data_IF_742650389478
#
_entry.id   IF_742650389478
#
_cell.length_a   1.000
_cell.length_b   1.000
_cell.length_c   1.000
_cell.angle_alpha   90.00
_cell.angle_beta   90.00
_cell.angle_gamma   90.00
#
_symmetry.space_group_name_H-M   'P 1'
#
loop_
_entity.id
_entity.type
_entity.pdbx_description
1 polymer ?
#
# COMPACT_ATOMS: atom_id res chain seq x y z
N UNK A 1 -19.25 -2.64 -8.26
CA UNK A 1 -17.97 -1.87 -8.29
C UNK A 1 -17.03 -3.23 -7.31
N UNK A 2 -16.58 -4.38 -8.54
CA UNK A 2 -16.00 -5.55 -7.58
C UNK A 2 -14.84 -5.05 -7.43
N UNK A 3 -13.97 -6.10 -6.04
CA UNK A 3 -13.08 -5.48 -5.41
C UNK A 3 -12.15 -5.61 -6.11
N UNK A 4 -11.76 -6.21 -7.14
CA UNK A 4 -10.86 -6.57 -8.34
C UNK A 4 -10.63 -5.04 -8.59
N UNK A 5 -11.42 -4.23 -9.48
CA UNK A 5 -11.48 -2.83 -10.38
C UNK A 5 -10.70 -2.18 -9.26
N UNK A 6 -10.74 -1.47 -8.14
CA UNK A 6 -10.47 -0.45 -7.32
C UNK A 6 -8.74 -1.05 -7.04
N UNK A 7 -8.33 -2.50 -6.77
CA UNK A 7 -7.36 -2.74 -6.29
C UNK A 7 -6.03 -2.52 -7.50
N UNK A 8 -6.22 -2.72 -8.89
CA UNK A 8 -5.68 -2.20 -9.51
C UNK A 8 -5.28 -0.58 -9.88
N UNK A 9 -6.20 -0.21 -9.45
CA UNK A 9 -5.99 1.58 -9.30
C UNK A 9 -4.65 2.09 -8.51
N UNK A 10 -4.90 1.15 -7.29
CA UNK A 10 -4.43 1.71 -5.54
C UNK A 10 -3.07 1.08 -5.98
N UNK A 11 -2.64 0.10 -7.02
CA UNK A 11 -1.18 -0.26 -7.42
C UNK A 11 -0.30 0.54 -8.18
N UNK A 12 -0.92 1.30 -8.88
CA UNK A 12 -0.67 2.09 -10.18
C UNK A 12 -0.42 3.84 -9.32
N UNK A 13 -0.84 4.15 -8.51
CA UNK A 13 -0.54 5.54 -8.12
C UNK A 13 0.47 5.27 -7.28
N UNK A 14 0.14 4.05 -6.08
CA UNK A 14 1.44 4.38 -5.45
C UNK A 14 3.00 3.83 -6.05
N UNK A 15 2.71 3.21 -7.10
CA UNK A 15 4.03 2.94 -7.58
C UNK A 15 4.50 4.71 -8.29
N UNK A 16 4.02 4.99 -8.88
CA UNK A 16 3.98 6.69 -9.47
C UNK A 16 4.19 7.67 -8.51
N UNK A 17 3.80 7.95 -7.57
CA UNK A 17 3.71 8.98 -6.61
C UNK A 17 4.60 8.25 -5.66
N UNK A 18 4.54 7.43 -5.09
CA UNK A 18 5.61 7.08 -3.83
C UNK A 18 7.15 6.53 -4.13
N UNK A 19 7.36 6.08 -5.36
CA UNK A 19 8.47 5.51 -5.77
C UNK A 19 8.59 3.82 -5.43
N UNK A 20 7.47 3.47 -4.86
CA UNK A 20 7.19 2.31 -4.34
C UNK A 20 7.46 1.23 -5.50
N UNK A 21 7.63 0.23 -5.31
CA UNK A 21 7.87 -0.96 -6.35
C UNK A 21 6.64 -1.88 -6.56
N UNK A 22 6.10 -2.24 -7.35
CA UNK A 22 4.52 -3.40 -7.49
C UNK A 22 4.59 -4.08 -5.91
N UNK A 23 5.41 -5.04 -5.69
CA UNK A 23 5.83 -5.88 -4.59
C UNK A 23 5.29 -4.69 -2.99
N UNK A 24 5.93 -3.63 -2.95
CA UNK A 24 6.12 -2.98 -1.79
C UNK A 24 4.30 -2.30 -1.80
N UNK A 25 3.96 -1.91 -3.18
CA UNK A 25 2.16 -1.74 -3.46
C UNK A 25 2.01 -2.74 -2.11
N UNK A 26 1.70 -3.81 -3.18
CA UNK A 26 0.71 -5.04 -2.61
C UNK A 26 1.43 -5.26 -0.98
N UNK A 27 2.28 -4.85 -0.37
CA UNK A 27 2.54 -5.46 0.92
C UNK A 27 1.51 -4.15 1.42
N UNK A 28 2.12 -2.59 0.78
CA UNK A 28 1.22 -1.92 1.54
C UNK A 28 -0.10 -1.84 1.54
N UNK A 29 -0.39 -2.16 0.75
CA UNK A 29 -2.17 -2.39 0.65
C UNK A 29 -2.81 -3.20 1.67
N UNK A 30 -2.51 -4.47 1.85
CA UNK A 30 -2.22 -5.09 2.94
C UNK A 30 -2.40 -5.00 4.63
N UNK A 31 -1.15 -4.11 4.74
CA UNK A 31 -0.81 -3.25 5.97
C UNK A 31 -2.02 -1.75 6.23
N UNK A 32 -2.65 -1.32 5.08
CA UNK A 32 -4.00 -0.14 5.27
C UNK A 32 -4.90 -1.06 5.78
N UNK A 33 -5.12 -2.96 5.30
CA UNK A 33 -6.40 -3.73 5.67
C UNK A 33 -5.89 -4.33 6.92
N UNK A 34 -4.69 -3.85 8.10
CA UNK A 34 -4.57 -4.25 9.33
C UNK A 34 -4.24 -5.48 9.30
N UNK A 35 -3.64 -6.35 8.20
CA UNK A 35 -3.28 -7.77 8.09
C UNK A 35 -1.32 -8.05 8.68
N UNK A 36 -1.28 -8.93 9.81
CA UNK A 36 0.39 -8.72 10.19
C UNK A 36 1.39 -9.29 8.97
N UNK A 37 2.61 -9.20 8.75
CA UNK A 37 3.64 -10.11 8.51
C UNK A 37 3.08 -11.06 8.13
N UNK A 38 2.53 -12.23 8.79
CA UNK A 38 2.69 -13.27 8.57
C UNK A 38 1.25 -13.48 7.67
N UNK A 39 0.09 -12.80 7.87
CA UNK A 39 -0.66 -12.93 7.21
C UNK A 39 -0.52 -12.62 5.65
N UNK A 40 0.19 -11.62 5.76
CA UNK A 40 0.42 -10.99 4.20
C UNK A 40 1.54 -11.73 3.93
N UNK A 41 2.17 -12.81 4.61
CA UNK A 41 3.64 -13.76 4.26
C UNK A 41 2.26 -14.63 2.82
N UNK A 42 1.73 -15.18 3.97
CA UNK A 42 0.79 -16.23 3.10
C UNK A 42 -0.26 -15.65 2.40
N UNK A 43 -0.38 -14.46 1.98
CA UNK A 43 -1.18 -13.62 1.12
C UNK A 43 -0.24 -13.89 -0.20
N UNK A 44 0.70 -13.41 0.06
CA UNK A 44 1.38 -12.83 -1.11
C UNK A 44 2.63 -13.90 -1.86
N UNK A 45 2.40 -15.52 -0.94
CA UNK A 45 3.52 -16.56 -0.82
C UNK A 45 4.82 -15.92 -0.59
N UNK A 46 5.07 -15.46 0.05
CA UNK A 46 6.47 -15.38 0.62
C UNK A 46 6.71 -14.80 1.87
N UNK A 47 8.15 -15.06 3.13
CA UNK A 47 8.39 -15.62 4.12
C UNK A 47 7.84 -14.26 4.88
N UNK A 48 7.25 -13.78 6.21
CA UNK A 48 6.79 -12.87 6.99
C UNK A 48 8.03 -12.13 7.20
N UNK A 49 9.58 -12.27 6.99
CA UNK A 49 10.26 -11.57 7.43
C UNK A 49 10.95 -11.30 5.70
N UNK A 50 10.43 -11.53 4.60
CA UNK A 50 10.43 -10.99 3.66
C UNK A 50 9.42 -9.57 3.52
N UNK A 51 8.53 -9.64 4.38
CA UNK A 51 7.54 -8.48 4.30
C UNK A 51 8.29 -7.64 5.30
N UNK A 52 8.60 -7.91 5.85
CA UNK A 52 9.47 -7.25 7.30
C UNK A 52 10.31 -6.28 6.18
N UNK A 53 11.28 -6.78 5.65
CA UNK A 53 12.30 -6.02 4.80
C UNK A 53 11.17 -5.17 3.73
N UNK A 54 10.42 -5.62 2.91
CA UNK A 54 9.40 -4.30 2.10
C UNK A 54 8.80 -4.03 2.68
N UNK A 55 8.80 -3.71 4.16
CA UNK A 55 8.15 -2.34 5.02
C UNK A 55 9.35 -1.58 5.58
N UNK A 56 10.79 -2.13 5.70
CA UNK A 56 12.00 -1.36 6.02
C UNK A 56 11.86 -0.31 4.70
N UNK A 57 12.08 -0.87 3.55
CA UNK A 57 11.76 -0.12 2.47
C UNK A 57 10.52 1.01 2.18
N UNK A 58 9.56 0.80 2.54
CA UNK A 58 8.47 1.46 2.01
C UNK A 58 8.69 2.64 3.37
N UNK A 59 8.90 2.34 4.53
CA UNK A 59 9.37 3.09 5.61
C UNK A 59 10.33 4.50 5.28
N UNK A 60 11.65 4.19 4.55
CA UNK A 60 12.61 5.01 4.35
C UNK A 60 11.70 5.68 2.78
N UNK A 61 11.29 5.22 1.77
CA UNK A 61 10.74 5.55 0.86
C UNK A 61 9.36 6.95 1.11
N UNK A 62 8.94 6.29 2.28
CA UNK A 62 7.55 7.52 2.72
C UNK A 62 8.20 8.40 3.73
N UNK A 63 9.44 8.69 4.11
CA UNK A 63 9.87 9.06 5.20
C UNK A 63 9.40 9.06 6.39
N UNK A 64 8.88 7.87 6.79
CA UNK A 64 8.10 7.57 8.49
C UNK A 64 8.80 6.76 8.92
N UNK A 65 8.40 6.20 10.36
CA UNK A 65 9.13 5.28 11.39
C UNK A 65 7.98 4.52 11.83
N UNK A 66 7.24 3.82 11.50
CA UNK A 66 6.05 2.95 12.09
C UNK A 66 5.42 2.43 10.75
N UNK A 67 4.34 1.61 10.83
CA UNK A 67 3.89 0.78 10.53
C UNK A 67 2.57 1.65 10.24
N UNK A 68 2.22 2.08 11.58
CA UNK A 68 0.73 2.75 11.46
C UNK A 68 0.85 4.18 10.73
N UNK A 69 1.95 4.85 10.82
CA UNK A 69 2.31 6.17 9.97
C UNK A 69 2.06 5.91 8.41
N UNK A 70 2.69 4.63 8.38
CA UNK A 70 2.80 4.28 6.68
C UNK A 70 1.00 3.67 6.05
N UNK A 71 0.81 3.66 7.08
CA UNK A 71 -0.94 3.08 6.39
C UNK A 71 -1.94 4.54 6.40
N UNK A 72 -1.49 5.45 7.36
CA UNK A 72 -1.94 6.33 7.79
C UNK A 72 -1.74 7.69 6.36
N UNK A 73 -0.68 7.29 5.74
CA UNK A 73 0.03 7.99 4.86
C UNK A 73 -0.64 7.75 3.57
N UNK A 74 -0.24 6.09 3.10
CA UNK A 74 -0.94 5.66 2.20
C UNK A 74 -2.91 6.50 2.24
N UNK A 75 -3.53 6.13 2.74
CA UNK A 75 -5.23 6.03 3.21
C UNK A 75 -5.35 7.71 2.99
N UNK A 76 -4.46 8.56 3.30
CA UNK A 76 -4.52 10.14 2.97
C UNK A 76 -4.40 10.42 1.75
N UNK A 77 -3.39 9.57 0.78
CA UNK A 77 -3.10 9.50 -0.45
C UNK A 77 -4.38 9.34 -1.08
N UNK A 78 -5.12 8.09 -1.20
CA UNK A 78 -6.30 7.40 -1.44
C UNK A 78 -7.43 8.41 -1.73
N UNK A 79 -7.40 9.25 -0.40
CA UNK A 79 -8.85 10.01 -0.05
C UNK A 79 -8.47 11.21 -0.65
N UNK A 80 -7.18 12.03 -1.07
CA UNK A 80 -6.68 13.15 -2.33
C UNK A 80 -7.19 12.77 -3.81
N UNK A 81 -7.20 11.35 -4.16
CA UNK A 81 -7.30 11.34 -5.53
C UNK A 81 -8.69 10.60 -5.93
N UNK A 82 -9.60 10.22 -4.99
CA UNK A 82 -10.97 9.92 -5.28
C UNK A 82 -12.15 11.33 -5.16
N UNK A 83 -11.63 12.40 -4.80
CA UNK A 83 -12.37 13.97 -4.93
C UNK A 83 -11.64 14.74 -6.40
N UNK A 84 -10.57 14.14 -6.60
CA UNK A 84 -10.77 14.17 -8.10
C UNK A 84 -11.09 13.46 -9.24
N UNK A 85 -11.82 11.91 -8.62
CA UNK A 85 -12.31 11.92 -10.03
C UNK A 85 -13.68 11.92 -10.21
N UNK A 86 -14.11 12.33 -8.54
CA UNK A 86 -15.28 12.98 -9.00
C UNK A 86 -15.84 13.80 -9.54
N UNK A 87 -14.94 14.90 -9.45
CA UNK A 87 -15.18 16.12 -10.32
C UNK A 87 -14.91 16.00 -11.48
N UNK A 88 -14.92 15.00 -12.50
CA UNK A 88 -14.28 14.62 -13.83
C UNK A 88 -15.53 13.58 -14.26
N UNK A 89 -16.93 13.65 -13.42
CA UNK A 89 -18.21 13.31 -13.96
C UNK A 89 -19.08 14.08 -13.69
#
# INVERSE_FOLDING_TARGET
MDRISTRWFHDNIFSERLGLTRREVEVLTWVTDGKTNAEIGEILDTSPRTVQKHLEHIFEKLGVGTRTAAAARARALTFSHESQIASLL
#
